data_IF_747739418303
#
_entry.id   IF_747739418303
#
_cell.length_a   1.000
_cell.length_b   1.000
_cell.length_c   1.000
_cell.angle_alpha   90.00
_cell.angle_beta   90.00
_cell.angle_gamma   90.00
#
_symmetry.space_group_name_H-M   'P 1'
#
loop_
_entity.id
_entity.type
_entity.pdbx_description
1 polymer ?
#
# COMPACT_ATOMS: atom_id res chain seq x y z
N UNK A 1 0.95 27.50 32.96
CA UNK A 1 0.67 26.40 32.05
C UNK A 1 0.35 27.41 30.84
N UNK A 2 0.97 27.59 29.86
CA UNK A 2 0.83 28.72 28.52
C UNK A 2 -0.51 28.54 27.69
N UNK A 3 -1.61 29.14 27.85
CA UNK A 3 -2.50 28.83 27.62
C UNK A 3 -2.55 29.43 26.17
N UNK A 4 -2.09 29.34 25.55
CA UNK A 4 -1.49 29.48 23.65
C UNK A 4 -1.44 28.11 23.40
N UNK A 5 -0.53 27.63 24.20
CA UNK A 5 0.36 26.33 24.41
C UNK A 5 -1.12 24.75 24.04
N UNK A 6 -2.10 24.69 23.47
CA UNK A 6 -2.97 23.53 23.89
C UNK A 6 -2.80 22.71 23.11
N UNK A 7 -3.62 21.57 23.12
CA UNK A 7 -3.11 20.34 22.72
C UNK A 7 -3.32 20.27 21.13
N UNK A 8 -4.46 20.80 20.79
CA UNK A 8 -5.29 21.43 19.33
C UNK A 8 -3.54 21.78 18.46
N UNK A 9 -2.99 23.03 19.00
CA UNK A 9 -2.26 23.67 18.50
C UNK A 9 -1.41 23.32 18.36
N UNK A 10 -0.05 22.17 19.24
CA UNK A 10 0.56 21.19 19.38
C UNK A 10 0.30 20.42 17.81
N UNK A 11 -0.70 19.57 18.41
CA UNK A 11 -1.39 18.24 17.46
C UNK A 11 -1.62 19.04 15.72
N UNK A 12 -1.67 20.14 15.19
CA UNK A 12 -1.75 20.52 14.23
C UNK A 12 -0.16 20.83 13.36
N UNK A 13 0.53 21.35 14.77
CA UNK A 13 2.27 21.48 14.24
C UNK A 13 2.79 19.91 14.47
N UNK A 14 2.20 18.95 15.18
CA UNK A 14 2.79 17.52 14.90
C UNK A 14 2.53 16.97 13.77
N UNK A 15 1.20 17.24 13.13
CA UNK A 15 0.64 16.37 11.89
C UNK A 15 1.70 15.81 10.96
N UNK A 16 2.78 16.43 10.04
CA UNK A 16 3.45 15.87 9.56
C UNK A 16 4.73 14.74 10.10
N UNK A 17 4.78 15.15 11.50
CA UNK A 17 5.58 13.76 12.06
C UNK A 17 4.92 12.64 12.35
N UNK A 18 3.69 12.93 12.98
CA UNK A 18 2.76 11.70 13.17
C UNK A 18 2.06 10.77 11.96
N UNK A 19 1.89 11.45 10.46
CA UNK A 19 1.72 11.34 9.30
C UNK A 19 2.92 10.38 8.54
N UNK A 20 4.42 10.42 9.12
CA UNK A 20 5.37 9.51 8.95
C UNK A 20 5.93 8.63 10.11
N UNK A 21 5.14 8.76 11.53
CA UNK A 21 5.42 7.77 12.65
C UNK A 21 4.34 7.67 13.62
N UNK A 22 3.51 6.87 13.04
CA UNK A 22 1.88 7.19 13.85
C UNK A 22 1.88 6.80 15.32
N UNK A 23 2.95 5.85 15.35
CA UNK A 23 3.58 5.26 16.81
C UNK A 23 4.41 6.07 17.78
N UNK A 24 4.71 7.40 16.62
CA UNK A 24 5.85 8.20 18.17
C UNK A 24 5.39 8.26 18.84
N UNK A 25 6.50 8.02 20.07
CA UNK A 25 6.97 7.89 21.34
C UNK A 25 6.64 9.53 22.04
N UNK A 26 6.10 8.77 23.18
CA UNK A 26 5.33 10.62 23.59
C UNK A 26 6.65 10.91 24.50
N UNK A 27 7.52 10.27 24.66
CA UNK A 27 9.15 11.35 25.07
C UNK A 27 9.52 11.90 23.64
N UNK A 28 9.47 11.19 23.00
CA UNK A 28 9.56 12.51 21.29
C UNK A 28 8.90 12.90 21.27
N UNK A 29 7.67 13.16 21.36
CA UNK A 29 6.59 14.63 21.69
C UNK A 29 7.20 15.40 22.45
N UNK A 30 7.67 15.47 23.73
CA UNK A 30 7.71 15.85 24.49
C UNK A 30 9.48 16.97 24.02
N UNK A 31 9.98 16.17 24.30
CA UNK A 31 11.45 16.53 23.58
C UNK A 31 11.39 17.68 22.02
N UNK A 32 10.48 16.67 20.78
CA UNK A 32 10.25 18.08 19.96
C UNK A 32 9.32 18.71 20.35
N UNK A 33 8.29 19.19 21.43
CA UNK A 33 7.79 20.33 22.03
C UNK A 33 8.85 21.52 22.60
N UNK A 34 9.82 20.85 23.38
CA UNK A 34 10.49 21.51 23.78
C UNK A 34 11.79 22.17 23.15
N UNK A 35 12.07 21.42 22.25
CA UNK A 35 12.99 21.42 21.25
C UNK A 35 12.34 23.07 20.48
N UNK A 36 11.14 22.75 19.80
CA UNK A 36 10.79 24.47 19.03
C UNK A 36 9.68 25.00 19.52
N UNK A 37 9.91 25.13 20.82
CA UNK A 37 8.92 25.74 21.57
C UNK A 37 9.51 26.32 22.99
N UNK A 38 10.35 25.37 22.83
CA UNK A 38 11.27 25.64 24.64
C UNK A 38 10.37 25.30 25.79
N UNK A 39 9.23 24.47 25.55
CA UNK A 39 8.09 24.51 26.76
C UNK A 39 8.11 23.35 27.03
N UNK A 40 8.22 23.08 28.27
CA UNK A 40 7.88 21.62 28.60
C UNK A 40 6.54 21.09 29.10
N UNK A 41 5.81 20.31 28.13
CA UNK A 41 4.70 19.69 28.63
C UNK A 41 4.70 18.06 29.06
N UNK A 42 3.23 18.36 29.69
CA UNK A 42 3.38 16.83 30.47
C UNK A 42 2.76 15.74 29.43
N UNK A 43 2.72 14.13 29.99
CA UNK A 43 2.69 12.86 28.97
C UNK A 43 1.35 12.96 28.44
N UNK A 44 0.32 13.43 29.88
CA UNK A 44 -0.86 13.64 29.21
C UNK A 44 -1.10 14.70 28.24
N UNK A 45 -0.73 15.36 28.11
CA UNK A 45 -0.91 16.50 27.04
C UNK A 45 -0.09 16.45 25.77
N UNK A 46 0.95 15.74 25.82
CA UNK A 46 1.58 15.07 24.43
C UNK A 46 0.89 13.63 24.05
N UNK A 47 0.34 12.96 24.84
CA UNK A 47 -0.85 12.19 24.32
C UNK A 47 -1.98 12.52 23.19
N UNK A 48 -2.63 13.61 24.06
CA UNK A 48 -3.94 14.34 23.74
C UNK A 48 -3.87 15.27 22.63
N UNK A 49 -1.86 15.67 22.51
CA UNK A 49 -1.92 16.56 21.03
C UNK A 49 -1.18 14.80 19.75
N UNK A 50 -0.94 13.80 20.11
CA UNK A 50 -0.57 12.91 19.65
C UNK A 50 -2.13 12.59 18.57
N UNK A 51 -2.59 12.38 19.51
CA UNK A 51 -4.56 12.02 19.22
C UNK A 51 -5.16 12.83 18.05
N UNK A 52 -5.28 14.51 18.58
CA UNK A 52 -5.43 15.34 17.99
C UNK A 52 -4.92 15.22 16.35
N UNK A 53 -3.38 15.31 16.55
CA UNK A 53 -2.55 15.10 15.26
C UNK A 53 -3.37 14.08 14.04
N UNK A 54 -3.50 13.01 14.93
CA UNK A 54 -4.19 11.49 14.16
C UNK A 54 -5.25 12.02 13.59
N UNK A 55 -6.38 12.85 14.23
CA UNK A 55 -7.56 12.74 13.84
C UNK A 55 -7.45 13.87 12.79
N UNK A 56 -6.42 15.21 12.39
CA UNK A 56 -6.10 15.90 11.86
C UNK A 56 -5.63 15.54 10.51
N UNK A 57 -5.59 14.17 10.90
CA UNK A 57 -4.52 13.23 9.29
C UNK A 57 -5.82 12.62 8.70
N UNK A 58 -6.29 11.59 9.22
CA UNK A 58 -7.39 10.76 9.28
C UNK A 58 -8.29 11.74 8.52
N UNK A 59 -9.00 12.86 9.19
CA UNK A 59 -9.93 13.79 8.61
C UNK A 59 -9.05 14.24 6.97
N UNK A 60 -8.18 14.48 6.75
CA UNK A 60 -7.57 14.72 5.65
C UNK A 60 -7.44 13.98 4.62
N UNK A 61 -7.22 13.01 5.19
CA UNK A 61 -7.46 10.95 4.70
C UNK A 61 -9.00 11.21 3.73
N UNK A 62 -9.90 11.29 4.75
CA UNK A 62 -11.57 11.23 3.82
C UNK A 62 -11.88 12.22 3.03
N UNK A 63 -11.11 13.86 3.38
CA UNK A 63 -11.52 14.92 2.24
C UNK A 63 -11.14 14.19 1.12
N UNK A 64 -9.59 13.92 1.20
CA UNK A 64 -8.91 13.59 -0.45
C UNK A 64 -9.57 12.39 -1.47
N UNK A 65 -10.29 11.10 -0.91
CA UNK A 65 -11.33 10.46 -0.70
C UNK A 65 -12.43 11.03 -1.32
N UNK A 66 -12.97 11.64 -1.15
CA UNK A 66 -14.19 12.56 -1.17
C UNK A 66 -14.10 13.25 -2.88
N UNK A 67 -13.05 13.97 -2.88
CA UNK A 67 -12.91 14.62 -4.09
C UNK A 67 -12.32 13.25 -5.35
N UNK A 68 -12.43 12.23 -4.89
CA UNK A 68 -11.99 11.37 -6.36
C UNK A 68 -13.06 10.96 -7.43
N UNK A 69 -14.17 11.64 -6.70
CA UNK A 69 -15.23 11.47 -7.63
C UNK A 69 -14.93 12.35 -8.84
N UNK A 70 -14.69 13.81 -8.44
CA UNK A 70 -14.39 14.85 -8.90
C UNK A 70 -13.12 14.80 -9.84
N UNK A 71 -12.15 14.26 -9.21
CA UNK A 71 -10.61 13.81 -10.23
C UNK A 71 -11.11 12.70 -11.00
N UNK A 72 -11.43 11.92 -10.92
CA UNK A 72 -11.71 10.63 -12.40
C UNK A 72 -12.51 11.55 -13.26
N UNK A 73 -13.71 12.25 -12.84
CA UNK A 73 -14.66 12.94 -13.93
C UNK A 73 -13.62 13.90 -14.90
N UNK A 74 -12.61 14.77 -13.91
CA UNK A 74 -11.80 15.22 -14.82
C UNK A 74 -10.86 14.96 -15.70
N UNK A 75 -10.55 13.61 -15.14
CA UNK A 75 -9.23 13.24 -15.80
C UNK A 75 -9.97 12.49 -16.98
N UNK A 76 -11.54 11.97 -17.09
CA UNK A 76 -11.98 11.53 -18.20
C UNK A 76 -12.48 12.88 -18.94
N UNK A 77 -12.31 13.90 -18.49
CA UNK A 77 -12.66 14.95 -19.25
C UNK A 77 -11.91 15.83 -20.35
N UNK A 78 -10.64 15.68 -19.39
CA UNK A 78 -9.18 16.08 -20.06
C UNK A 78 -8.30 15.17 -20.66
N UNK A 79 -8.79 14.24 -20.57
CA UNK A 79 -8.37 13.14 -21.86
C UNK A 79 -9.40 12.13 -21.84
N UNK A 80 -10.41 11.99 -23.30
CA UNK A 80 -10.75 11.42 -23.42
C UNK A 80 -10.46 10.39 -24.36
N UNK A 81 -10.57 9.48 -23.82
CA UNK A 81 -10.08 7.83 -23.84
C UNK A 81 -9.33 7.41 -23.24
N UNK A 82 -9.09 8.05 -22.23
CA UNK A 82 -8.12 7.17 -20.99
C UNK A 82 -9.40 6.43 -20.36
N UNK A 83 -8.67 5.44 -19.80
CA UNK A 83 -9.73 4.36 -18.79
C UNK A 83 -9.64 4.43 -17.10
N UNK A 84 -10.54 5.31 -17.02
CA UNK A 84 -10.69 5.49 -15.18
C UNK A 84 -12.16 4.80 -14.86
N UNK A 85 -11.62 3.78 -13.77
CA UNK A 85 -12.29 2.75 -13.22
C UNK A 85 -12.51 2.99 -11.44
N UNK A 86 -13.71 3.49 -11.14
CA UNK A 86 -13.51 3.56 -9.57
C UNK A 86 -14.61 2.72 -8.89
N UNK A 87 -14.40 1.49 -7.99
CA UNK A 87 -15.62 0.92 -7.77
C UNK A 87 -15.47 1.30 -6.11
N UNK A 88 -16.65 1.60 -5.06
CA UNK A 88 -17.36 1.95 -4.34
C UNK A 88 -18.05 1.18 -3.90
N UNK A 89 -18.18 0.88 -2.54
CA UNK A 89 -19.02 -0.04 -1.75
C UNK A 89 -19.85 0.75 -0.72
N UNK A 90 -21.32 0.04 -0.51
CA UNK A 90 -22.17 0.59 0.18
C UNK A 90 -22.63 -0.73 0.96
N UNK A 91 -22.77 -0.43 2.96
CA UNK A 91 -22.98 -1.22 3.21
C UNK A 91 -24.74 -1.22 3.33
N UNK A 92 -25.32 -1.96 4.26
CA UNK A 92 -26.98 -2.45 4.08
C UNK A 92 -27.07 -2.64 5.66
N UNK A 93 -28.44 -1.77 6.14
CA UNK A 93 -28.81 -2.31 7.69
C UNK A 93 -28.64 -4.42 7.25
N UNK A 94 -27.82 -4.39 8.31
CA UNK A 94 -27.67 -5.60 8.32
C UNK A 94 -26.57 -6.53 8.11
N UNK A 95 -25.45 -5.84 7.52
CA UNK A 95 -24.14 -6.06 7.12
C UNK A 95 -23.40 -6.73 8.27
N UNK A 96 -22.52 -6.82 8.69
CA UNK A 96 -21.74 -6.97 9.89
C UNK A 96 -21.02 -5.39 10.27
N UNK A 97 -21.82 -4.47 9.98
CA UNK A 97 -21.54 -3.05 10.01
C UNK A 97 -21.03 -2.77 11.61
N UNK A 98 -21.65 -3.17 13.08
CA UNK A 98 -21.07 -2.78 14.58
C UNK A 98 -19.65 -2.89 14.47
N UNK A 99 -19.00 -4.19 14.00
CA UNK A 99 -18.00 -4.84 14.28
C UNK A 99 -16.38 -3.34 13.47
N UNK A 100 -17.05 -2.64 12.66
CA UNK A 100 -16.26 -1.65 11.68
C UNK A 100 -16.09 -0.48 11.64
N UNK A 101 -17.31 0.33 12.45
CA UNK A 101 -17.59 1.80 13.31
C UNK A 101 -17.91 2.29 11.24
N UNK A 102 -18.89 1.22 10.73
CA UNK A 102 -19.08 1.96 9.56
C UNK A 102 -20.73 2.44 9.44
N UNK A 103 -20.84 3.47 8.71
CA UNK A 103 -21.73 4.05 8.51
C UNK A 103 -22.65 3.38 7.05
N UNK A 104 -24.43 3.39 7.42
CA UNK A 104 -24.96 2.76 6.59
C UNK A 104 -25.40 3.77 5.42
N UNK A 105 -25.60 3.16 4.50
CA UNK A 105 -25.90 3.98 3.11
C UNK A 105 -24.82 4.76 2.44
N UNK A 106 -23.41 5.00 3.13
CA UNK A 106 -22.38 5.95 2.58
C UNK A 106 -21.58 5.22 1.90
N UNK A 107 -20.67 5.31 0.79
CA UNK A 107 -19.89 4.77 0.03
C UNK A 107 -18.99 5.05 0.28
N UNK A 108 -18.05 3.45 0.14
CA UNK A 108 -16.74 3.04 0.87
C UNK A 108 -15.61 3.27 -0.16
N UNK A 109 -14.92 3.80 -0.74
CA UNK A 109 -13.59 3.51 -1.65
C UNK A 109 -13.33 2.39 -1.71
N UNK A 110 -13.17 1.47 -2.45
CA UNK A 110 -13.08 -0.04 -3.00
C UNK A 110 -11.68 0.16 -4.16
N UNK A 111 -11.81 0.29 -5.19
CA UNK A 111 -10.93 0.19 -5.98
C UNK A 111 -10.61 1.64 -6.76
N UNK A 112 -9.26 1.46 -7.50
CA UNK A 112 -9.22 2.72 -8.25
C UNK A 112 -8.53 2.36 -9.61
N UNK A 113 -8.71 2.31 -10.38
CA UNK A 113 -7.73 2.28 -11.83
C UNK A 113 -7.59 3.03 -13.01
N UNK A 114 -6.43 3.72 -12.92
CA UNK A 114 -6.13 4.80 -13.85
C UNK A 114 -5.09 4.22 -15.17
N UNK A 115 -5.42 4.29 -16.66
CA UNK A 115 -5.00 4.03 -17.46
C UNK A 115 -5.56 5.36 -18.26
N UNK A 116 -3.81 6.19 -18.66
CA UNK A 116 -4.25 7.52 -20.00
C UNK A 116 -3.85 7.00 -21.33
N UNK A 117 -4.67 7.46 -21.69
CA UNK A 117 -5.13 7.23 -23.53
C UNK A 117 -3.57 7.65 -23.98
N UNK A 118 -2.87 8.36 -23.54
CA UNK A 118 -1.27 8.53 -23.47
C UNK A 118 -0.35 7.53 -23.45
N UNK A 119 -0.73 7.02 -22.54
CA UNK A 119 0.34 5.89 -21.70
C UNK A 119 0.01 4.51 -22.96
N UNK A 120 -1.68 4.49 -22.89
CA UNK A 120 -1.70 3.69 -23.76
C UNK A 120 -1.58 3.21 -25.30
N UNK A 121 -0.92 4.17 -25.56
CA UNK A 121 -0.70 4.75 -27.20
C UNK A 121 0.59 4.53 -26.82
N UNK A 122 1.34 5.02 -26.33
CA UNK A 122 3.10 5.00 -26.20
C UNK A 122 3.36 3.63 -26.18
N UNK A 123 2.73 2.95 -25.10
CA UNK A 123 2.91 1.38 -25.31
C UNK A 123 2.64 0.73 -26.48
N UNK A 124 1.53 0.56 -27.16
CA UNK A 124 1.02 -0.21 -28.45
C UNK A 124 2.40 -0.14 -29.55
N UNK A 125 3.21 1.58 -29.13
CA UNK A 125 3.72 2.46 -30.49
C UNK A 125 5.15 2.20 -30.44
N UNK A 126 5.34 1.50 -29.16
CA UNK A 126 7.40 1.22 -28.86
C UNK A 126 7.76 0.42 -27.60
N UNK A 127 6.50 0.02 -27.03
CA UNK A 127 6.96 -0.69 -25.76
C UNK A 127 6.80 -2.04 -26.38
N UNK A 128 7.91 -2.64 -25.17
CA UNK A 128 8.00 -4.69 -25.30
C UNK A 128 6.49 -4.69 -24.78
N UNK A 129 6.15 -6.23 -25.45
CA UNK A 129 4.81 -6.57 -24.97
C UNK A 129 5.27 -7.17 -23.73
N UNK A 130 5.61 -6.54 -22.76
CA UNK A 130 6.12 -7.32 -21.22
C UNK A 130 5.69 -5.87 -20.26
N UNK A 131 4.89 -6.41 -19.20
CA UNK A 131 4.37 -5.30 -18.45
C UNK A 131 5.08 -5.75 -16.57
N UNK A 132 5.62 -5.03 -16.30
CA UNK A 132 5.91 -5.04 -14.77
C UNK A 132 5.38 -4.17 -13.91
N UNK A 133 4.85 -4.93 -12.35
CA UNK A 133 4.04 -4.47 -11.55
C UNK A 133 4.98 -4.35 -10.32
N UNK A 134 4.51 -3.18 -9.93
CA UNK A 134 5.34 -2.70 -8.47
C UNK A 134 4.27 -2.63 -7.33
N UNK A 135 3.99 -2.91 -6.25
CA UNK A 135 2.91 -1.97 -4.99
C UNK A 135 3.63 -1.77 -3.72
N UNK A 136 2.79 -0.49 -3.39
CA UNK A 136 3.30 0.10 -1.97
C UNK A 136 2.16 0.13 -1.26
N UNK A 137 2.30 -0.11 -0.28
CA UNK A 137 1.13 0.10 0.78
C UNK A 137 1.30 1.13 1.02
N UNK A 138 -0.41 1.63 1.27
CA UNK A 138 -0.73 2.71 1.54
C UNK A 138 -0.65 3.33 3.41
N UNK A 139 -0.31 3.93 4.05
CA UNK A 139 0.19 4.81 5.19
C UNK A 139 -1.67 4.79 5.81
N UNK A 140 -2.16 4.37 5.17
CA UNK A 140 -3.77 5.24 5.62
C UNK A 140 -4.72 4.36 6.42
N UNK A 141 -5.71 4.76 7.56
CA UNK A 141 -6.49 3.98 8.04
C UNK A 141 -7.02 2.71 7.40
N UNK A 142 -7.56 3.36 6.19
CA UNK A 142 -8.44 2.03 5.31
C UNK A 142 -7.14 1.10 4.73
N UNK A 143 -5.89 0.67 5.03
CA UNK A 143 -4.88 0.49 4.13
C UNK A 143 -4.66 0.67 2.80
N UNK A 144 -4.81 -0.58 1.73
CA UNK A 144 -4.41 -0.94 0.59
C UNK A 144 -3.31 -0.66 0.07
N UNK A 145 -3.06 -0.79 -1.49
CA UNK A 145 -1.89 -1.06 -1.66
C UNK A 145 -1.99 -0.23 -2.93
N UNK A 146 -1.11 1.09 -3.46
CA UNK A 146 -0.81 1.43 -4.31
C UNK A 146 0.31 0.70 -5.58
N UNK A 147 -0.78 0.38 -6.30
CA UNK A 147 0.16 -0.58 -7.78
C UNK A 147 0.60 0.32 -8.85
N UNK A 148 1.13 0.06 -9.61
CA UNK A 148 2.01 1.34 -10.55
C UNK A 148 3.00 -0.22 -11.59
N UNK A 149 1.56 -0.25 -12.75
CA UNK A 149 2.35 -0.80 -13.93
C UNK A 149 3.06 -0.06 -15.00
N UNK A 150 4.28 -0.59 -15.09
CA UNK A 150 5.28 -0.16 -16.13
C UNK A 150 5.66 -0.78 -17.25
N UNK A 151 5.84 -0.43 -18.32
CA UNK A 151 6.48 -1.61 -19.35
C UNK A 151 8.04 -1.08 -19.98
N UNK A 152 8.61 -1.63 -20.89
CA UNK A 152 9.72 -1.07 -21.44
C UNK A 152 9.94 -0.89 -22.84
N UNK A 153 10.53 0.33 -22.70
CA UNK A 153 10.46 0.75 -24.16
C UNK A 153 11.20 0.34 -24.75
N UNK A 154 11.97 0.79 -26.36
CA UNK A 154 12.76 0.34 -27.00
C UNK A 154 14.13 0.73 -26.70
N UNK A 155 14.25 1.48 -25.73
CA UNK A 155 15.44 2.83 -25.00
C UNK A 155 15.75 1.28 -24.10
N UNK A 156 15.31 1.03 -23.35
CA UNK A 156 15.30 0.05 -21.86
C UNK A 156 15.39 0.85 -21.01
N UNK A 157 14.05 1.71 -20.75
CA UNK A 157 13.87 2.37 -19.95
C UNK A 157 12.66 2.28 -19.30
N UNK A 158 11.65 2.71 -18.44
CA UNK A 158 10.58 2.33 -17.41
C UNK A 158 9.52 3.10 -18.19
N UNK A 159 8.51 2.93 -18.71
CA UNK A 159 7.36 3.33 -19.34
C UNK A 159 6.02 3.49 -18.31
N UNK A 160 6.09 4.76 -17.98
CA UNK A 160 4.75 4.49 -16.85
C UNK A 160 3.15 3.91 -17.89
N UNK A 161 2.94 2.66 -17.48
CA UNK A 161 1.19 2.51 -18.43
C UNK A 161 0.20 2.85 -17.40
N UNK A 162 -0.34 2.41 -16.08
CA UNK A 162 -1.23 2.56 -15.26
C UNK A 162 -1.19 2.63 -14.01
N UNK A 163 -1.69 2.79 -13.15
CA UNK A 163 -1.74 2.46 -11.67
C UNK A 163 -3.20 2.44 -11.41
N UNK A 164 -3.32 1.76 -9.88
CA UNK A 164 -4.16 1.11 -9.21
C UNK A 164 -4.10 1.16 -7.58
N UNK A 165 -5.34 1.61 -7.16
CA UNK A 165 -5.43 1.62 -5.19
C UNK A 165 -6.62 0.41 -5.40
N UNK A 166 -5.95 -0.98 -4.66
CA UNK A 166 -6.62 -1.72 -4.46
C UNK A 166 -6.27 -2.05 -2.91
N UNK A 167 -7.03 -2.95 -2.66
CA UNK A 167 -6.79 -3.94 -0.65
C UNK A 167 -5.82 -4.72 -0.97
N UNK A 168 -5.40 -5.61 -1.69
CA UNK A 168 -3.80 -5.92 -2.13
C UNK A 168 -3.62 -6.46 -3.99
N UNK A 169 -2.82 -6.71 -4.02
CA UNK A 169 -1.48 -7.26 -5.07
C UNK A 169 -2.21 -8.84 -5.45
N UNK A 170 -2.13 -9.38 -4.75
CA UNK A 170 -1.97 -10.95 -4.79
C UNK A 170 -3.38 -11.28 -5.26
N UNK A 171 -4.15 -10.76 -4.04
CA UNK A 171 -5.53 -10.52 -4.10
C UNK A 171 -6.58 -10.58 -5.44
N UNK A 172 -6.03 -9.16 -5.34
CA UNK A 172 -6.87 -8.56 -7.24
C UNK A 172 -6.02 -9.38 -8.18
N UNK A 173 -5.03 -9.89 -8.47
CA UNK A 173 -4.81 -10.72 -9.50
C UNK A 173 -5.52 -11.92 -9.68
N UNK A 174 -5.55 -12.98 -8.61
CA UNK A 174 -6.73 -14.09 -8.33
C UNK A 174 -7.89 -14.08 -8.50
N UNK A 175 -8.24 -12.65 -8.03
CA UNK A 175 -9.90 -12.36 -8.41
C UNK A 175 -10.18 -11.92 -10.26
N UNK A 176 -9.30 -11.13 -10.80
CA UNK A 176 -9.53 -10.61 -11.99
C UNK A 176 -9.02 -11.53 -13.00
N UNK A 177 -7.50 -12.04 -12.95
CA UNK A 177 -7.32 -12.49 -13.87
C UNK A 177 -6.12 -14.20 -13.67
N UNK A 178 -7.23 -14.91 -12.76
CA UNK A 178 -7.02 -16.12 -12.75
C UNK A 178 -5.99 -17.30 -13.70
N UNK A 179 -6.47 -16.32 -14.90
CA UNK A 179 -5.77 -17.50 -16.27
C UNK A 179 -4.31 -17.37 -16.83
N UNK A 180 -3.68 -16.13 -16.32
CA UNK A 180 -2.48 -15.65 -16.88
C UNK A 180 -1.79 -16.33 -15.76
N UNK A 181 -0.53 -16.48 -16.02
CA UNK A 181 0.22 -16.82 -15.17
C UNK A 181 1.49 -16.04 -14.61
N UNK A 182 1.11 -15.61 -13.44
CA UNK A 182 1.52 -14.47 -12.46
C UNK A 182 3.03 -15.00 -12.20
N UNK A 183 4.35 -14.11 -12.00
CA UNK A 183 5.66 -14.80 -11.36
C UNK A 183 5.66 -13.30 -10.29
N UNK A 184 5.98 -14.04 -8.87
CA UNK A 184 6.29 -13.39 -7.93
C UNK A 184 7.79 -13.29 -7.88
N UNK A 185 8.20 -11.88 -7.49
CA UNK A 185 9.81 -11.80 -7.75
C UNK A 185 10.34 -12.44 -6.65
N UNK A 186 11.31 -13.54 -6.51
CA UNK A 186 12.03 -14.17 -5.58
C UNK A 186 12.44 -13.64 -4.57
N UNK A 187 13.07 -12.18 -4.39
CA UNK A 187 13.98 -11.75 -4.05
C UNK A 187 12.25 -11.20 -2.56
N UNK A 188 11.34 -11.09 -2.87
CA UNK A 188 9.74 -10.65 -2.50
C UNK A 188 9.87 -12.00 -1.57
N UNK A 189 9.80 -13.30 -2.35
CA UNK A 189 9.00 -14.23 -1.60
C UNK A 189 10.11 -14.93 -0.72
N UNK A 190 11.60 -14.63 -0.68
CA UNK A 190 12.21 -15.67 0.25
C UNK A 190 12.54 -14.31 1.23
N UNK A 191 12.29 -12.94 1.19
CA UNK A 191 12.38 -11.86 2.52
C UNK A 191 11.34 -11.83 3.48
N UNK A 192 10.36 -12.73 2.64
CA UNK A 192 8.94 -13.10 3.45
C UNK A 192 9.29 -14.69 4.37
N UNK A 193 9.76 -15.28 3.83
CA UNK A 193 9.64 -16.57 4.12
C UNK A 193 11.36 -16.67 5.42
N UNK A 194 11.78 -16.06 4.60
CA UNK A 194 13.04 -15.38 6.32
C UNK A 194 12.39 -15.07 7.37
N UNK A 195 11.53 -14.59 7.40
CA UNK A 195 10.79 -13.90 8.91
C UNK A 195 10.00 -14.94 9.65
N UNK A 196 9.83 -15.64 9.13
CA UNK A 196 9.34 -16.76 9.86
C UNK A 196 10.32 -18.29 9.91
N UNK A 197 10.86 -18.30 9.22
CA UNK A 197 12.28 -19.56 8.73
C UNK A 197 13.08 -18.78 8.77
N UNK A 198 14.35 -18.33 9.39
CA UNK A 198 15.17 -18.22 9.54
C UNK A 198 16.26 -19.26 9.45
N UNK A 199 16.81 -19.24 8.35
CA UNK A 199 17.83 -20.43 8.19
C UNK A 199 19.20 -20.73 6.96
N UNK A 200 20.63 -21.24 7.41
CA UNK A 200 21.58 -20.73 6.10
C UNK A 200 20.85 -21.94 5.07
N UNK A 201 20.25 -23.21 5.57
CA UNK A 201 20.29 -24.42 4.57
C UNK A 201 18.53 -23.70 3.72
N UNK A 202 17.52 -23.14 4.67
CA UNK A 202 16.23 -22.92 3.79
C UNK A 202 16.81 -21.62 3.04
N UNK A 203 17.72 -20.74 3.02
CA UNK A 203 18.23 -19.74 2.21
C UNK A 203 18.98 -20.16 1.23
N UNK A 204 19.95 -21.51 1.17
CA UNK A 204 20.35 -22.20 0.08
C UNK A 204 19.49 -23.05 -0.80
N UNK A 205 18.38 -23.70 -0.29
CA UNK A 205 17.52 -24.60 -1.30
C UNK A 205 16.62 -23.62 -1.54
N UNK A 206 16.20 -22.74 -1.13
CA UNK A 206 15.29 -21.59 -1.41
C UNK A 206 15.81 -21.01 -3.13
N UNK A 207 17.35 -20.53 -2.82
CA UNK A 207 17.41 -20.07 -4.35
C UNK A 207 18.14 -21.21 -5.16
N UNK A 208 18.57 -22.50 -4.91
CA UNK A 208 18.63 -23.38 -5.59
C UNK A 208 17.52 -23.42 -6.51
N UNK A 209 16.71 -24.01 -5.84
CA UNK A 209 14.94 -24.51 -6.20
C UNK A 209 14.51 -23.08 -7.09
N UNK A 210 14.43 -21.84 -6.99
CA UNK A 210 14.60 -20.50 -7.83
C UNK A 210 15.31 -20.21 -8.61
N UNK A 211 16.30 -20.93 -8.85
CA UNK A 211 17.43 -21.20 -10.26
C UNK A 211 17.20 -22.95 -11.02
N UNK A 212 16.26 -23.23 -10.62
CA UNK A 212 16.50 -24.57 -11.15
C UNK A 212 16.08 -24.67 -12.49
N UNK A 213 16.46 -25.22 -13.35
CA UNK A 213 16.05 -25.33 -14.65
C UNK A 213 15.40 -26.17 -15.56
N UNK A 214 14.68 -27.04 -15.08
CA UNK A 214 14.00 -28.38 -14.96
C UNK A 214 13.27 -28.33 -13.67
N UNK A 215 11.81 -29.06 -13.95
CA UNK A 215 11.21 -29.40 -13.14
C UNK A 215 11.60 -30.72 -11.77
N UNK A 216 11.95 -31.51 -12.03
CA UNK A 216 12.46 -32.61 -11.25
C UNK A 216 13.34 -32.15 -10.49
N UNK A 217 14.52 -31.13 -10.70
CA UNK A 217 15.58 -30.80 -9.96
C UNK A 217 14.98 -29.79 -8.56
N UNK A 218 13.97 -28.55 -9.33
CA UNK A 218 13.34 -27.87 -8.35
C UNK A 218 12.43 -28.93 -7.54
N UNK A 219 12.04 -30.05 -8.09
CA UNK A 219 11.00 -31.33 -7.12
C UNK A 219 11.76 -31.46 -5.86
N UNK A 220 13.00 -32.11 -6.14
CA UNK A 220 14.28 -32.58 -5.59
C UNK A 220 14.28 -31.79 -4.26
N UNK A 221 14.63 -30.27 -4.92
CA UNK A 221 15.33 -29.83 -4.14
C UNK A 221 13.83 -28.72 -3.05
N UNK A 222 12.61 -29.01 -3.13
CA UNK A 222 11.43 -28.42 -2.64
C UNK A 222 11.21 -30.01 -1.63
N UNK A 223 11.47 -30.71 -2.16
CA UNK A 223 11.57 -32.40 -1.24
C UNK A 223 12.62 -32.12 -0.16
N UNK A 224 13.29 -31.48 -0.49
CA UNK A 224 14.70 -31.57 0.75
C UNK A 224 14.34 -30.39 1.90
N UNK A 225 13.94 -29.08 1.05
CA UNK A 225 13.04 -28.04 1.91
C UNK A 225 12.52 -28.73 2.81
N UNK A 226 11.40 -29.54 2.10
CA UNK A 226 10.43 -29.86 3.37
C UNK A 226 10.81 -30.98 4.40
N UNK A 227 11.89 -31.67 4.14
CA UNK A 227 12.36 -32.37 4.63
C UNK A 227 13.08 -31.66 5.98
N UNK A 228 13.84 -30.33 6.26
CA UNK A 228 14.16 -29.38 7.01
C UNK A 228 13.17 -29.11 7.86
N UNK A 229 11.99 -28.21 6.94
CA UNK A 229 11.05 -27.38 7.55
C UNK A 229 9.91 -27.43 6.61
N UNK A 230 8.66 -28.16 7.44
CA UNK A 230 7.65 -28.20 6.63
C UNK A 230 6.78 -27.35 6.27
N UNK A 231 6.86 -26.50 6.89
CA UNK A 231 6.49 -25.37 7.10
C UNK A 231 6.45 -24.29 6.12
N UNK A 232 7.84 -23.76 5.94
CA UNK A 232 8.60 -23.10 5.01
C UNK A 232 8.61 -24.03 3.22
N UNK A 233 7.96 -24.91 3.48
CA UNK A 233 7.52 -25.82 2.22
C UNK A 233 6.42 -25.04 1.73
N UNK A 234 5.28 -25.24 2.46
CA UNK A 234 3.86 -24.71 2.07
C UNK A 234 3.70 -23.26 2.12
#
# INVERSE_FOLDING_TARGET
MNPRCTSSYIGKKLMKKVRRQPNMKLKDIQDAVHEKFTLNITAGKASKAREKAREYVDGAHTQHYNQLWEYCEELRRASPGSTVLMKVHTFNEGDFVAEMDLVYGVPYFGRLYICLKGCKKGFMAGCRPIISLDACHLKTKSGGQLITTVARDSNEEYFPLAYAVVEGLVQTFIDNWPQYEHRIYCRHLYNNLRKNHPGVLIRELFWKAAKATYKAEFDRLMDELKGIDEDAHN
#
